data_IF_123587309471
#
_entry.id   IF_123587309471
#
_cell.length_a   1.000
_cell.length_b   1.000
_cell.length_c   1.000
_cell.angle_alpha   90.00
_cell.angle_beta   90.00
_cell.angle_gamma   90.00
#
_symmetry.space_group_name_H-M   'P 1'
#
loop_
_entity.id
_entity.type
_entity.pdbx_description
1 polymer ?
#
# COMPACT_ATOMS: atom_id res chain seq x y z
N UNK A 1 -46.36 -6.40 -6.81
CA UNK A 1 -44.95 -6.90 -7.23
C UNK A 1 -43.89 -5.99 -6.56
N UNK A 2 -44.06 -4.38 -6.98
CA UNK A 2 -42.95 -3.81 -6.94
C UNK A 2 -43.21 -2.90 -5.11
N UNK A 3 -44.25 -3.55 -4.46
CA UNK A 3 -44.50 -3.22 -3.21
C UNK A 3 -43.42 -3.92 -2.21
N UNK A 4 -43.18 -5.45 -2.82
CA UNK A 4 -42.26 -6.44 -2.18
C UNK A 4 -41.04 -5.58 -2.09
N UNK A 5 -40.40 -5.40 -2.86
CA UNK A 5 -39.18 -4.76 -3.15
C UNK A 5 -38.70 -3.76 -2.17
N UNK A 6 -39.82 -2.83 -2.34
CA UNK A 6 -39.39 -1.55 -1.65
C UNK A 6 -39.62 -2.22 -0.43
N UNK A 7 -39.93 -2.89 0.52
CA UNK A 7 -40.47 -3.66 1.79
C UNK A 7 -39.04 -4.21 2.05
N UNK A 8 -38.66 -4.99 1.25
CA UNK A 8 -37.53 -5.70 0.96
C UNK A 8 -36.13 -4.38 1.25
N UNK A 9 -36.31 -3.39 0.98
CA UNK A 9 -35.55 -2.25 0.94
C UNK A 9 -35.54 -1.49 2.20
N UNK A 10 -36.64 -1.39 2.22
CA UNK A 10 -36.49 -0.74 3.91
C UNK A 10 -36.29 -1.68 5.12
N UNK A 11 -36.38 -2.82 5.22
CA UNK A 11 -35.87 -3.68 5.73
C UNK A 11 -34.83 -3.82 6.52
N UNK A 12 -33.93 -4.06 4.52
CA UNK A 12 -32.46 -3.93 4.71
C UNK A 12 -32.11 -3.03 5.18
N UNK A 13 -32.43 -1.60 4.90
CA UNK A 13 -31.61 -0.27 5.87
C UNK A 13 -31.82 -0.33 7.11
N UNK A 14 -32.84 -0.42 7.88
CA UNK A 14 -32.92 -0.88 8.71
C UNK A 14 -32.09 -1.57 9.80
N UNK A 15 -31.57 -2.87 8.68
CA UNK A 15 -30.94 -3.81 9.80
C UNK A 15 -29.51 -3.33 9.60
N UNK A 16 -28.79 -2.71 8.34
CA UNK A 16 -27.52 -2.23 8.33
C UNK A 16 -27.51 -0.82 9.48
N UNK A 17 -28.37 0.02 9.86
CA UNK A 17 -28.83 0.71 10.59
C UNK A 17 -28.45 0.26 12.33
N UNK A 18 -29.12 -0.93 12.71
CA UNK A 18 -29.44 -1.75 13.89
C UNK A 18 -27.80 -2.26 13.99
N UNK A 19 -27.16 -2.95 12.89
CA UNK A 19 -25.96 -3.56 12.55
C UNK A 19 -25.31 -2.09 13.31
N UNK A 20 -24.97 -0.76 12.51
CA UNK A 20 -24.21 -0.29 13.37
C UNK A 20 -24.14 -0.12 14.68
N UNK A 21 -25.37 0.38 15.22
CA UNK A 21 -26.14 0.91 16.35
C UNK A 21 -25.50 -0.47 17.32
N UNK A 22 -25.14 -1.90 17.13
CA UNK A 22 -25.06 -2.63 17.78
C UNK A 22 -23.62 -2.44 17.81
N UNK A 23 -22.50 -2.59 16.79
CA UNK A 23 -20.92 -2.39 16.99
C UNK A 23 -20.81 -1.18 18.04
N UNK A 24 -21.15 -0.50 17.94
CA UNK A 24 -21.09 0.85 19.10
C UNK A 24 -20.53 0.21 20.47
N UNK A 25 -21.81 -0.49 20.58
CA UNK A 25 -21.21 -1.43 22.24
C UNK A 25 -20.07 -2.35 21.94
N UNK A 26 -19.36 -2.45 20.91
CA UNK A 26 -18.37 -3.49 21.07
C UNK A 26 -17.01 -2.02 21.26
N UNK A 27 -15.84 -2.48 22.17
CA UNK A 27 -14.47 -1.96 22.36
C UNK A 27 -14.09 -1.62 20.97
N UNK A 28 -13.23 -0.35 20.65
CA UNK A 28 -12.73 -0.02 19.74
C UNK A 28 -13.41 0.18 18.43
N UNK A 29 -15.16 0.03 18.24
CA UNK A 29 -15.74 0.36 17.19
C UNK A 29 -16.44 1.63 17.34
N UNK A 30 -16.35 2.60 15.83
CA UNK A 30 -17.12 3.92 15.88
C UNK A 30 -18.23 3.62 15.11
N UNK A 31 -19.14 4.62 15.38
CA UNK A 31 -20.70 4.43 14.18
C UNK A 31 -19.92 5.09 13.02
N UNK A 32 -20.51 4.46 11.73
CA UNK A 32 -19.86 5.11 10.40
C UNK A 32 -20.83 4.73 9.31
N UNK A 33 -21.71 5.98 9.33
CA UNK A 33 -22.54 6.32 8.17
C UNK A 33 -21.50 5.62 6.56
N UNK A 34 -20.69 5.69 6.28
CA UNK A 34 -20.10 4.91 5.10
C UNK A 34 -20.45 3.64 5.09
N UNK A 35 -20.55 2.81 5.99
CA UNK A 35 -21.12 1.04 5.97
C UNK A 35 -22.16 1.11 5.72
N UNK A 36 -23.21 1.91 6.68
CA UNK A 36 -24.82 2.10 5.82
C UNK A 36 -24.91 2.44 4.60
N UNK A 37 -24.46 3.39 4.18
CA UNK A 37 -24.36 3.85 2.99
C UNK A 37 -23.85 2.98 1.79
N UNK A 38 -22.78 2.07 2.10
CA UNK A 38 -22.45 0.68 1.45
C UNK A 38 -23.10 -0.57 1.57
N UNK A 39 -24.02 -0.45 2.53
CA UNK A 39 -24.92 -1.45 2.69
C UNK A 39 -26.54 -1.30 1.75
N UNK A 40 -26.51 -0.10 2.09
CA UNK A 40 -27.94 0.51 1.42
C UNK A 40 -27.73 0.37 -0.17
N UNK A 41 -26.22 0.53 -0.83
CA UNK A 41 -26.06 0.94 -1.90
C UNK A 41 -26.04 -0.73 -2.27
N UNK A 42 -25.31 -1.77 -2.02
CA UNK A 42 -25.46 -3.49 -2.37
C UNK A 42 -26.65 -3.82 -2.02
N UNK A 43 -27.84 -3.66 -1.13
CA UNK A 43 -28.97 -4.18 -1.50
C UNK A 43 -29.93 -3.28 -2.35
N UNK A 44 -29.54 -2.34 -2.68
CA UNK A 44 -30.24 -1.70 -3.76
C UNK A 44 -30.04 -2.21 -5.29
N UNK A 45 -28.48 -2.60 -5.70
CA UNK A 45 -27.79 -3.32 -6.23
C UNK A 45 -28.66 -4.90 -6.29
N UNK A 46 -28.57 -5.48 -5.04
CA UNK A 46 -29.20 -6.49 -5.21
C UNK A 46 -30.80 -6.72 -5.55
N UNK A 47 -31.32 -5.91 -4.62
CA UNK A 47 -32.89 -6.07 -5.15
C UNK A 47 -33.12 -5.43 -6.44
N UNK A 48 -32.42 -4.50 -7.41
CA UNK A 48 -32.38 -4.33 -8.66
C UNK A 48 -31.83 -5.65 -9.41
N UNK A 49 -30.82 -6.15 -9.09
CA UNK A 49 -31.21 -7.63 -9.56
C UNK A 49 -31.85 -8.47 -9.65
N UNK A 50 -32.48 -8.85 -8.45
CA UNK A 50 -33.85 -9.89 -8.27
C UNK A 50 -34.88 -9.15 -9.17
N UNK A 51 -35.48 -8.32 -9.07
CA UNK A 51 -36.70 -7.60 -9.92
C UNK A 51 -35.88 -7.67 -11.42
N UNK A 52 -34.90 -7.52 -12.29
CA UNK A 52 -34.43 -7.77 -13.46
C UNK A 52 -34.50 -8.72 -13.62
N UNK A 53 -34.15 -10.29 -13.04
CA UNK A 53 -34.36 -11.85 -13.26
C UNK A 53 -35.80 -12.11 -13.04
N UNK A 54 -36.36 -11.72 -12.06
CA UNK A 54 -37.60 -12.39 -11.53
C UNK A 54 -39.27 -11.76 -12.42
N UNK A 55 -39.01 -10.57 -12.85
CA UNK A 55 -40.00 -9.95 -13.74
C UNK A 55 -39.27 -10.03 -14.81
N UNK A 56 -40.51 -10.31 -16.12
CA UNK A 56 -40.14 -10.38 -17.05
C UNK A 56 -40.10 -8.46 -17.89
N UNK A 57 -39.30 -8.09 -18.02
CA UNK A 57 -38.97 -7.10 -18.85
C UNK A 57 -39.00 -6.99 -20.40
N UNK A 58 -39.14 -5.97 -21.28
CA UNK A 58 -39.53 -5.74 -22.19
C UNK A 58 -37.88 -5.92 -22.91
N UNK A 59 -37.79 -7.23 -23.78
CA UNK A 59 -36.84 -7.06 -24.83
C UNK A 59 -35.18 -6.53 -24.18
N UNK A 60 -34.83 -5.52 -24.76
CA UNK A 60 -33.68 -4.60 -24.55
C UNK A 60 -33.16 -4.34 -23.34
N UNK A 61 -34.31 -3.80 -22.98
CA UNK A 61 -34.64 -3.71 -21.27
C UNK A 61 -33.82 -4.30 -20.30
N UNK A 62 -34.67 -5.75 -20.42
CA UNK A 62 -34.25 -7.06 -19.75
C UNK A 62 -32.93 -7.79 -19.75
N UNK A 63 -32.24 -7.00 -21.31
CA UNK A 63 -30.80 -7.46 -21.29
C UNK A 63 -29.99 -5.96 -20.37
N UNK A 64 -30.26 -4.88 -20.90
CA UNK A 64 -29.45 -4.20 -20.78
C UNK A 64 -29.16 -4.02 -18.87
N UNK A 65 -30.52 -4.32 -18.59
CA UNK A 65 -30.81 -3.99 -17.08
C UNK A 65 -29.87 -4.97 -16.45
N UNK A 66 -29.99 -6.46 -17.16
CA UNK A 66 -28.96 -7.56 -16.12
C UNK A 66 -27.59 -6.92 -16.47
N UNK A 67 -27.19 -6.98 -17.64
CA UNK A 67 -25.57 -6.56 -17.57
C UNK A 67 -25.23 -5.68 -16.69
N UNK A 68 -26.26 -4.79 -16.79
CA UNK A 68 -25.67 -3.11 -15.83
C UNK A 68 -25.46 -3.43 -14.28
N UNK A 69 -26.33 -4.27 -13.77
CA UNK A 69 -26.53 -4.89 -12.75
C UNK A 69 -25.43 -5.78 -12.63
N UNK A 70 -24.66 -6.57 -13.25
CA UNK A 70 -23.54 -7.66 -13.50
C UNK A 70 -22.51 -6.62 -13.33
N UNK A 71 -22.49 -6.02 -14.23
CA UNK A 71 -21.35 -4.82 -13.97
C UNK A 71 -21.18 -4.17 -13.01
N UNK A 72 -22.19 -3.49 -11.83
CA UNK A 72 -22.38 -2.76 -10.74
C UNK A 72 -21.59 -3.80 -9.83
N UNK A 73 -21.82 -4.79 -9.44
CA UNK A 73 -21.50 -5.79 -8.95
C UNK A 73 -19.60 -6.67 -9.18
N UNK A 74 -19.79 -6.40 -9.89
CA UNK A 74 -18.04 -6.55 -10.21
C UNK A 74 -17.34 -5.48 -10.03
N UNK A 75 -18.05 -3.96 -9.51
CA UNK A 75 -17.23 -3.04 -9.49
C UNK A 75 -16.38 -3.30 -7.93
N UNK A 76 -17.04 -3.64 -7.02
CA UNK A 76 -16.27 -4.12 -5.60
C UNK A 76 -15.15 -4.73 -5.79
N UNK A 77 -15.34 -5.79 -6.83
CA UNK A 77 -13.93 -7.00 -7.01
C UNK A 77 -13.01 -6.26 -7.58
N UNK A 78 -12.99 -5.25 -8.29
CA UNK A 78 -11.92 -4.27 -9.08
C UNK A 78 -10.36 -4.73 -7.66
N UNK A 79 -11.08 -3.72 -7.25
CA UNK A 79 -9.70 -3.62 -5.76
C UNK A 79 -9.20 -4.93 -5.41
N UNK A 80 -10.14 -6.10 -5.01
CA UNK A 80 -9.44 -7.53 -4.96
C UNK A 80 -8.52 -7.88 -6.03
N UNK A 81 -8.73 -7.98 -7.31
CA UNK A 81 -8.04 -8.16 -8.62
C UNK A 81 -6.75 -7.64 -8.81
N UNK A 82 -7.14 -6.17 -8.17
CA UNK A 82 -5.76 -5.29 -8.51
C UNK A 82 -4.56 -5.53 -7.48
N UNK A 83 -5.16 -5.89 -6.35
CA UNK A 83 -4.45 -6.54 -5.52
C UNK A 83 -3.52 -7.77 -5.39
N UNK A 84 -4.22 -8.94 -6.20
CA UNK A 84 -3.98 -9.77 -6.50
C UNK A 84 -2.96 -9.47 -7.83
N UNK A 85 -2.78 -9.02 -8.58
CA UNK A 85 -2.09 -8.82 -9.69
C UNK A 85 -0.87 -8.58 -9.51
N UNK A 86 -0.76 -7.34 -8.47
CA UNK A 86 0.18 -6.84 -7.57
C UNK A 86 0.79 -7.71 -7.05
N UNK A 87 0.22 -9.03 -5.87
CA UNK A 87 1.28 -9.94 -4.96
C UNK A 87 1.21 -10.53 -6.67
N UNK A 88 1.04 -11.37 -7.40
CA UNK A 88 1.52 -12.21 -8.36
C UNK A 88 2.54 -11.17 -8.82
N UNK A 89 2.54 -9.93 -9.52
CA UNK A 89 3.79 -8.99 -10.07
C UNK A 89 5.12 -9.10 -9.15
N UNK A 90 4.52 -9.30 -7.70
CA UNK A 90 6.06 -9.08 -6.74
C UNK A 90 6.59 -10.36 -6.20
N UNK A 91 5.69 -11.42 -6.51
CA UNK A 91 6.31 -12.80 -6.10
C UNK A 91 6.72 -13.25 -7.96
N UNK A 92 6.68 -12.93 -8.74
CA UNK A 92 7.31 -13.43 -10.10
C UNK A 92 8.92 -12.39 -10.21
N UNK A 93 8.67 -11.20 -9.69
CA UNK A 93 10.08 -10.12 -9.68
C UNK A 93 10.87 -10.66 -8.60
N UNK A 94 10.63 -11.03 -7.73
CA UNK A 94 11.59 -11.26 -6.93
C UNK A 94 12.84 -12.18 -7.14
N UNK A 95 13.88 -11.59 -6.40
CA UNK A 95 14.06 -10.44 -5.32
C UNK A 95 14.26 -9.20 -5.73
N UNK A 96 13.80 -8.75 -6.94
CA UNK A 96 13.65 -7.44 -6.94
C UNK A 96 12.11 -6.93 -6.02
N UNK A 97 12.47 -5.98 -4.95
CA UNK A 97 11.49 -5.52 -4.54
C UNK A 97 10.42 -4.63 -5.14
N UNK A 98 11.56 -3.61 -5.66
CA UNK A 98 10.41 -2.58 -6.56
C UNK A 98 11.30 -1.76 -7.41
N UNK A 99 10.73 -1.70 -8.48
CA UNK A 99 11.23 -1.49 -9.51
C UNK A 99 10.96 -0.15 -9.98
N UNK A 100 9.25 0.32 -10.05
CA UNK A 100 8.39 1.18 -10.34
C UNK A 100 8.21 1.26 -12.01
N UNK A 101 8.38 0.00 -12.48
CA UNK A 101 7.66 -0.12 -13.82
C UNK A 101 6.76 -0.29 -13.83
N UNK A 102 5.68 -0.67 -12.64
CA UNK A 102 4.31 -0.82 -12.90
C UNK A 102 4.31 0.01 -11.73
N UNK A 103 2.84 0.97 -12.63
CA UNK A 103 1.87 1.74 -11.43
C UNK A 103 1.70 1.30 -10.41
N UNK A 104 1.34 0.23 -10.31
CA UNK A 104 1.17 -1.10 -9.15
C UNK A 104 1.89 -1.04 -8.28
N UNK A 105 2.93 -0.92 -8.19
CA UNK A 105 4.28 -0.79 -6.81
C UNK A 105 4.00 0.77 -6.39
N UNK A 106 3.51 1.81 -7.12
CA UNK A 106 3.62 2.73 -6.14
C UNK A 106 2.60 2.53 -4.90
N UNK A 107 1.60 1.97 -5.20
CA UNK A 107 0.74 1.51 -3.72
C UNK A 107 1.16 0.97 -2.51
N UNK A 108 2.36 0.20 -2.66
CA UNK A 108 3.21 -0.50 -2.05
C UNK A 108 3.65 1.01 -0.55
N UNK A 109 3.74 1.94 -1.49
CA UNK A 109 4.29 3.11 -0.68
C UNK A 109 3.86 4.02 0.31
N UNK A 110 4.15 4.31 1.34
CA UNK A 110 3.40 5.23 2.19
C UNK A 110 4.37 6.67 2.38
N UNK A 111 3.80 7.53 2.72
CA UNK A 111 4.67 9.09 2.76
C UNK A 111 4.41 9.74 3.70
N UNK A 112 5.53 10.24 4.29
CA UNK A 112 5.28 11.23 5.33
C UNK A 112 5.75 12.15 5.52
N UNK A 113 5.17 13.27 5.68
CA UNK A 113 6.04 14.71 5.88
C UNK A 113 6.65 14.72 3.80
N UNK A 114 5.89 14.33 3.03
CA UNK A 114 6.46 14.26 1.93
C UNK A 114 5.35 13.75 0.70
N UNK A 115 5.39 14.45 -0.51
CA UNK A 115 4.77 13.46 -1.62
C UNK A 115 5.38 13.17 -2.73
N UNK A 116 4.62 12.13 -3.00
CA UNK A 116 5.50 10.42 -4.41
C UNK A 116 4.86 10.23 -5.21
N UNK A 117 5.12 10.26 -6.28
CA UNK A 117 4.55 10.28 -7.44
C UNK A 117 5.87 9.88 -8.82
N UNK A 118 5.49 8.92 -9.04
CA UNK A 118 6.37 7.85 -10.31
C UNK A 118 6.92 8.91 -11.36
N UNK A 119 7.85 9.04 -11.96
CA UNK A 119 8.33 9.59 -12.35
C UNK A 119 9.42 8.80 -13.47
N UNK A 120 9.48 9.45 -14.70
CA UNK A 120 10.57 9.18 -16.16
C UNK A 120 11.99 9.76 -15.36
N UNK A 121 12.23 10.98 -14.97
CA UNK A 121 13.28 11.31 -14.42
C UNK A 121 13.69 10.64 -13.75
N UNK A 122 15.34 10.67 -13.97
CA UNK A 122 16.04 9.88 -12.79
C UNK A 122 15.96 8.30 -12.72
N UNK A 123 15.67 7.76 -13.49
CA UNK A 123 15.60 6.00 -13.64
C UNK A 123 16.67 5.62 -13.78
N UNK A 124 17.43 4.59 -12.39
CA UNK A 124 18.63 3.95 -12.78
C UNK A 124 18.56 2.77 -13.41
N UNK A 125 17.37 1.89 -13.45
CA UNK A 125 17.01 0.77 -14.30
C UNK A 125 15.97 0.86 -15.15
N UNK A 126 15.32 0.54 -16.04
CA UNK A 126 13.97 0.74 -16.24
C UNK A 126 13.93 1.61 -16.93
N UNK A 127 12.74 2.56 -16.94
CA UNK A 127 12.36 3.59 -17.48
C UNK A 127 11.40 4.70 -16.59
N UNK A 128 11.33 4.19 -15.35
CA UNK A 128 10.98 5.29 -13.80
C UNK A 128 11.34 4.73 -12.62
N UNK A 129 10.68 5.31 -11.80
CA UNK A 129 11.81 5.70 -10.58
C UNK A 129 10.43 6.42 -9.70
N UNK A 130 10.87 6.09 -8.41
CA UNK A 130 9.65 7.03 -7.71
C UNK A 130 10.47 8.43 -7.22
N UNK A 131 10.04 9.48 -7.36
CA UNK A 131 10.61 10.76 -7.23
C UNK A 131 9.47 11.26 -5.90
N UNK A 132 9.92 11.54 -5.03
CA UNK A 132 10.04 12.27 -3.49
C UNK A 132 10.21 13.57 -3.31
N UNK A 133 9.43 14.31 -3.28
CA UNK A 133 9.15 15.71 -2.62
C UNK A 133 9.66 15.67 -1.18
N UNK A 134 10.36 15.93 -0.40
CA UNK A 134 10.26 16.03 0.88
C UNK A 134 10.46 17.40 1.39
N UNK A 135 9.41 17.47 2.30
CA UNK A 135 8.70 19.03 2.73
C UNK A 135 9.84 19.00 4.27
N UNK A 136 9.40 20.09 4.77
CA UNK A 136 10.11 20.68 6.20
C UNK A 136 9.40 20.02 6.59
N UNK A 137 10.24 19.21 7.96
CA UNK A 137 9.25 18.52 8.81
C UNK A 137 10.30 17.22 9.87
N UNK A 138 10.12 16.88 10.85
CA UNK A 138 10.59 16.07 12.34
C UNK A 138 11.16 14.75 11.36
N UNK A 139 10.44 14.03 10.57
CA UNK A 139 10.68 12.79 10.14
C UNK A 139 10.12 12.86 8.49
N UNK A 140 10.66 13.75 7.64
CA UNK A 140 9.83 13.41 6.29
C UNK A 140 10.42 12.24 5.18
N UNK A 141 9.99 11.64 4.86
CA UNK A 141 10.58 10.50 4.15
C UNK A 141 8.87 9.41 4.04
N UNK A 142 9.57 8.18 3.34
CA UNK A 142 8.59 7.40 2.21
C UNK A 142 9.06 5.83 3.37
N UNK A 143 7.60 5.07 3.21
CA UNK A 143 7.81 3.66 4.07
C UNK A 143 7.35 2.72 2.83
N UNK A 144 7.80 1.42 2.63
CA UNK A 144 7.24 0.26 1.96
C UNK A 144 6.78 -0.57 2.77
N UNK A 145 5.07 -0.66 2.84
CA UNK A 145 4.32 -1.31 3.91
C UNK A 145 4.30 -2.93 3.20
N UNK A 146 4.06 -2.93 1.97
CA UNK A 146 3.50 -3.80 1.22
C UNK A 146 5.11 -4.65 0.37
N UNK A 147 5.43 -5.24 0.87
CA UNK A 147 6.55 -6.05 0.24
C UNK A 147 7.26 -7.63 0.34
N UNK A 148 7.50 -8.10 -0.34
CA UNK A 148 7.99 -9.28 -0.30
C UNK A 148 8.71 -9.32 1.19
N UNK A 149 8.25 -10.44 2.03
CA UNK A 149 8.39 -10.47 3.40
C UNK A 149 9.64 -11.66 4.21
N UNK A 150 9.79 -12.44 2.88
CA UNK A 150 11.17 -13.15 3.47
C UNK A 150 12.17 -12.91 3.25
N UNK A 151 12.92 -12.37 3.67
CA UNK A 151 14.45 -12.20 3.03
C UNK A 151 15.81 -12.77 3.68
N UNK A 152 15.08 -14.24 3.96
CA UNK A 152 15.89 -15.44 4.54
C UNK A 152 16.85 -15.81 3.02
N UNK A 153 18.07 -16.18 3.18
CA UNK A 153 18.96 -17.14 2.43
C UNK A 153 19.27 -15.55 1.45
N UNK A 154 18.78 -14.49 2.11
CA UNK A 154 20.01 -13.28 1.05
C UNK A 154 21.15 -12.68 1.91
N UNK A 155 22.47 -12.19 1.26
CA UNK A 155 23.24 -11.54 2.12
C UNK A 155 22.84 -9.98 1.96
N UNK A 156 22.63 -9.32 1.15
CA UNK A 156 22.50 -7.72 1.17
C UNK A 156 20.72 -7.77 0.75
N UNK A 157 20.65 -6.11 0.57
CA UNK A 157 19.90 -5.22 -0.13
C UNK A 157 20.16 -3.85 -0.41
N UNK A 158 20.02 -3.92 -1.73
CA UNK A 158 20.21 -2.39 -2.32
C UNK A 158 19.09 -1.75 -3.21
N UNK A 159 19.25 -0.49 -3.22
CA UNK A 159 18.93 0.47 -3.74
C UNK A 159 19.40 1.56 -4.55
N UNK A 160 18.87 2.59 -5.43
CA UNK A 160 20.07 3.50 -6.23
C UNK A 160 18.86 4.72 -5.43
N UNK A 161 19.66 5.65 -5.27
CA UNK A 161 19.14 7.15 -4.75
C UNK A 161 19.69 8.47 -5.95
N UNK A 162 18.95 9.18 -6.27
CA UNK A 162 19.83 10.43 -6.85
C UNK A 162 19.16 11.81 -6.09
N UNK A 163 20.10 12.52 -5.63
CA UNK A 163 19.62 13.13 -5.25
C UNK A 163 19.87 14.57 -5.86
N UNK A 164 18.58 15.91 -6.11
CA UNK A 164 18.55 17.23 -6.61
C UNK A 164 19.16 18.09 -5.62
N UNK A 165 20.14 18.99 -6.23
CA UNK A 165 20.35 19.91 -5.74
C UNK A 165 21.78 20.19 -5.48
N UNK A 166 22.23 20.56 -4.93
CA UNK A 166 24.13 20.63 -4.80
C UNK A 166 24.94 20.81 -3.38
N UNK A 167 23.96 20.49 -2.06
CA UNK A 167 24.18 19.63 -1.18
C UNK A 167 23.80 18.58 -0.78
N UNK A 168 24.61 17.97 -0.14
CA UNK A 168 24.79 16.33 0.72
C UNK A 168 23.51 16.36 1.54
N UNK A 169 22.78 15.23 1.71
CA UNK A 169 21.48 15.22 2.76
C UNK A 169 21.73 13.97 3.61
N UNK A 170 21.76 14.01 4.43
CA UNK A 170 21.72 12.34 5.31
C UNK A 170 19.61 12.00 5.61
N UNK A 171 19.99 10.78 5.12
CA UNK A 171 19.36 9.74 5.03
C UNK A 171 19.26 8.97 6.36
N UNK A 172 17.95 8.26 6.59
CA UNK A 172 17.87 6.67 7.55
C UNK A 172 17.19 6.04 6.72
N UNK A 173 17.64 4.78 6.45
CA UNK A 173 17.02 3.21 6.64
C UNK A 173 16.98 2.84 7.95
N UNK A 174 15.59 2.66 7.99
CA UNK A 174 14.82 2.00 9.02
C UNK A 174 14.02 0.33 8.53
N UNK A 175 14.50 -0.93 9.08
CA UNK A 175 13.89 -1.89 8.57
C UNK A 175 13.13 -2.84 9.74
N UNK A 176 12.38 -3.50 10.12
CA UNK A 176 11.75 -4.01 11.29
C UNK A 176 10.84 -5.09 10.31
N UNK A 177 10.66 -6.25 11.34
CA UNK A 177 10.24 -7.34 11.43
C UNK A 177 8.74 -7.48 12.09
N UNK A 178 7.76 -8.14 11.83
CA UNK A 178 6.48 -8.41 12.94
C UNK A 178 6.35 -8.25 14.53
N UNK A 179 7.51 -9.22 14.61
CA UNK A 179 7.99 -9.06 16.28
C UNK A 179 8.07 -7.45 17.04
N UNK A 180 8.41 -6.76 16.13
CA UNK A 180 8.51 -5.28 16.20
C UNK A 180 8.11 -4.36 17.70
N UNK A 181 8.55 -4.09 18.66
CA UNK A 181 7.61 -3.69 19.68
C UNK A 181 7.51 -2.09 19.84
N UNK A 182 7.82 -1.30 18.91
CA UNK A 182 7.48 0.11 18.47
C UNK A 182 8.97 0.70 19.03
N UNK A 183 9.83 -0.15 19.91
CA UNK A 183 11.29 0.57 20.35
C UNK A 183 12.28 0.77 19.58
N UNK A 184 13.00 2.12 19.66
CA UNK A 184 14.36 2.04 18.71
C UNK A 184 15.63 1.58 18.71
N UNK A 185 15.21 0.27 19.55
CA UNK A 185 16.29 -0.85 20.30
C UNK A 185 15.99 -1.85 19.39
N UNK A 186 14.28 -1.61 18.65
CA UNK A 186 14.27 -3.34 18.52
C UNK A 186 13.79 -2.96 16.87
N UNK A 187 14.62 -2.43 16.34
CA UNK A 187 15.19 -2.51 15.04
C UNK A 187 15.98 -1.70 14.42
N UNK A 188 16.40 -2.30 13.39
CA UNK A 188 17.19 -1.78 12.22
C UNK A 188 17.11 0.01 11.68
N UNK A 189 18.35 0.34 12.53
CA UNK A 189 18.63 2.27 11.73
C UNK A 189 19.92 2.29 11.55
N UNK A 190 19.98 2.71 10.31
CA UNK A 190 21.48 2.83 9.77
C UNK A 190 20.91 4.20 9.10
N UNK A 191 21.93 5.34 9.13
CA UNK A 191 22.10 6.43 8.96
C UNK A 191 23.15 6.73 7.87
N UNK A 192 22.56 7.28 6.01
CA UNK A 192 23.36 6.97 5.04
C UNK A 192 23.45 8.65 4.35
N UNK A 193 24.90 9.19 4.17
CA UNK A 193 24.97 10.21 3.78
C UNK A 193 25.22 10.01 2.11
N UNK A 194 24.19 11.11 1.48
CA UNK A 194 23.98 10.85 0.09
C UNK A 194 24.42 12.14 -0.44
N UNK A 195 24.94 12.08 -1.73
CA UNK A 195 25.93 13.11 -2.24
C UNK A 195 24.91 13.84 -3.50
N UNK A 196 24.77 14.89 -3.84
CA UNK A 196 24.22 15.74 -5.55
C UNK A 196 24.41 14.13 -6.50
N UNK A 197 23.60 14.07 -7.13
CA UNK A 197 23.89 12.72 -7.97
C UNK A 197 23.23 11.80 -7.67
N UNK A 198 23.82 10.61 -8.53
CA UNK A 198 23.15 8.98 -8.25
C UNK A 198 24.22 8.75 -6.84
N UNK A 199 23.98 7.71 -5.67
CA UNK A 199 24.45 6.93 -5.10
C UNK A 199 23.76 5.65 -4.82
N UNK A 200 24.61 4.76 -4.47
CA UNK A 200 24.24 3.57 -4.33
C UNK A 200 24.58 3.23 -3.62
N UNK A 201 22.93 2.72 -2.13
CA UNK A 201 23.23 2.31 -1.13
C UNK A 201 23.22 0.95 -1.07
N UNK A 202 23.91 0.17 -0.06
CA UNK A 202 23.83 -1.56 0.27
C UNK A 202 23.92 -1.43 2.08
N UNK A 203 22.84 -2.42 1.86
CA UNK A 203 22.66 -2.75 3.47
C UNK A 203 23.14 -4.18 3.46
N UNK A 204 23.72 -4.38 4.37
CA UNK A 204 24.38 -6.14 4.92
C UNK A 204 23.15 -6.74 5.50
N UNK A 205 22.47 -7.78 5.60
CA UNK A 205 21.58 -8.24 6.23
C UNK A 205 21.84 -9.03 7.49
N UNK A 206 23.15 -9.22 7.67
CA UNK A 206 23.55 -9.78 8.76
C UNK A 206 23.85 -8.74 9.99
N UNK A 207 23.67 -6.71 9.73
CA UNK A 207 23.86 -6.52 10.32
C UNK A 207 22.43 -5.99 10.81
N UNK A 208 21.36 -6.27 9.60
CA UNK A 208 19.72 -6.06 10.19
C UNK A 208 19.77 -7.16 10.67
N UNK A 209 19.81 -8.53 10.54
CA UNK A 209 19.37 -9.30 11.51
C UNK A 209 19.74 -9.32 13.26
N UNK A 210 20.97 -8.55 13.12
CA UNK A 210 21.24 -8.13 14.82
C UNK A 210 21.16 -7.38 15.37
N UNK A 211 20.75 -6.51 14.40
CA UNK A 211 20.37 -5.05 15.37
C UNK A 211 19.32 -4.68 16.61
N UNK A 212 18.20 -5.64 16.43
CA UNK A 212 17.70 -5.33 17.48
C UNK A 212 18.15 -5.77 19.20
N UNK A 213 18.14 -5.39 19.93
CA UNK A 213 18.28 -5.76 21.18
C UNK A 213 17.67 -6.80 22.02
N UNK A 214 18.65 -7.94 22.44
CA UNK A 214 17.82 -8.65 23.08
C UNK A 214 17.04 -10.02 22.17
N UNK A 215 16.90 -9.91 21.00
CA UNK A 215 16.66 -10.72 20.05
C UNK A 215 16.88 -10.72 18.49
N UNK A 216 16.89 -12.04 17.51
CA UNK A 216 17.22 -11.76 16.07
C UNK A 216 16.16 -11.04 15.58
N UNK A 217 16.27 -9.94 14.69
CA UNK A 217 15.21 -9.98 13.56
C UNK A 217 14.84 -10.94 12.78
N UNK A 218 13.31 -11.15 12.42
CA UNK A 218 12.92 -12.39 12.05
C UNK A 218 12.88 -11.81 10.21
N UNK A 219 14.13 -12.87 9.69
CA UNK A 219 13.79 -12.17 8.32
C UNK A 219 12.75 -12.96 7.27
N UNK A 220 12.43 -14.12 8.12
CA UNK A 220 10.97 -14.13 7.72
C UNK A 220 9.81 -13.63 7.00
N UNK A 221 9.78 -12.77 8.28
CA UNK A 221 8.74 -11.41 8.41
C UNK A 221 9.14 -10.08 8.66
N UNK A 222 9.77 -9.43 7.76
CA UNK A 222 9.91 -8.34 7.88
C UNK A 222 8.73 -7.73 7.20
N UNK A 223 8.50 -6.63 7.64
CA UNK A 223 7.23 -5.51 7.76
C UNK A 223 7.20 -4.49 7.25
N UNK A 224 8.40 -3.99 7.42
CA UNK A 224 8.62 -2.38 6.96
C UNK A 224 9.88 -1.82 6.41
N UNK A 225 9.73 -1.02 5.43
CA UNK A 225 11.46 -0.91 5.02
C UNK A 225 10.61 0.84 4.87
N UNK A 226 11.50 1.47 5.32
CA UNK A 226 11.38 2.76 5.49
C UNK A 226 12.80 4.23 5.36
N UNK A 227 12.64 4.90 4.60
CA UNK A 227 13.90 5.36 4.09
C UNK A 227 13.06 7.54 4.86
N UNK A 228 14.17 7.79 5.40
CA UNK A 228 13.78 9.00 5.98
C UNK A 228 14.37 10.04 6.11
N UNK A 229 14.33 11.37 6.52
CA UNK A 229 15.66 12.19 6.95
C UNK A 229 15.48 12.98 8.17
N UNK A 230 16.43 13.44 9.13
CA UNK A 230 15.54 13.72 10.33
C UNK A 230 15.90 15.62 10.72
N UNK A 231 14.57 16.41 10.91
CA UNK A 231 14.45 17.76 11.10
C UNK A 231 15.11 18.42 9.85
N UNK A 232 14.18 18.16 8.84
CA UNK A 232 14.41 19.05 7.76
C UNK A 232 14.36 20.25 7.11
N UNK A 233 15.00 21.39 7.07
CA UNK A 233 14.51 22.59 7.49
C UNK A 233 13.96 22.62 5.69
N UNK A 234 14.41 22.64 4.65
CA UNK A 234 14.34 23.13 3.03
C UNK A 234 13.37 21.73 2.53
N UNK A 235 13.03 22.47 1.58
CA UNK A 235 12.37 21.27 0.69
C UNK A 235 13.47 20.35 -0.17
N UNK A 236 13.47 19.23 -0.33
CA UNK A 236 14.43 18.31 -1.17
C UNK A 236 13.67 17.21 -1.90
N UNK A 237 14.46 17.25 -3.17
CA UNK A 237 13.61 16.13 -4.18
C UNK A 237 14.82 15.14 -4.24
N UNK A 238 14.31 14.00 -4.23
CA UNK A 238 15.09 12.79 -4.11
C UNK A 238 14.25 11.47 -5.04
N UNK A 239 14.48 10.71 -6.01
CA UNK A 239 14.76 9.41 -6.42
C UNK A 239 15.14 9.08 -5.91
N UNK A 240 14.19 7.71 -6.02
CA UNK A 240 14.49 6.45 -5.66
C UNK A 240 14.63 5.38 -6.68
N UNK A 241 14.93 4.49 -6.87
CA UNK A 241 14.75 2.55 -7.77
C UNK A 241 15.31 1.81 -7.44
N UNK A 242 15.63 0.80 -8.06
CA UNK A 242 15.86 -0.38 -8.15
C UNK A 242 15.90 -1.41 -6.52
N UNK A 243 15.14 -1.31 -6.09
CA UNK A 243 15.26 -2.07 -4.55
C UNK A 243 15.32 -3.19 -4.32
N UNK A 244 16.45 -4.19 -4.29
CA UNK A 244 16.48 -5.00 -4.09
C UNK A 244 17.36 -6.22 -3.28
N UNK A 245 16.94 -7.70 -3.15
CA UNK A 245 17.73 -8.53 -2.36
C UNK A 245 18.73 -8.97 -3.29
N UNK A 246 20.08 -8.97 -2.48
CA UNK A 246 21.45 -9.59 -2.99
C UNK A 246 22.14 -10.77 -2.70
N UNK A 247 22.14 -12.29 -3.28
CA UNK A 247 23.09 -13.13 -3.37
C UNK A 247 24.33 -12.62 -3.36
N UNK A 248 25.29 -12.56 -1.96
CA UNK A 248 26.58 -12.74 -2.73
C UNK A 248 27.33 -13.63 -3.89
N UNK A 249 27.55 -12.80 -4.96
CA UNK A 249 28.37 -14.04 -5.83
C UNK A 249 29.13 -14.00 -5.38
#
# INVERSE_FOLDING_TARGET
TTKRYLQAGIIMIFLSVLTECIQMLLPNRYFQLGDILNDTIGAAVFLWLAYSFLNDLPGLTKVLSRWAVILLMMLPAIPIFVAAIDTWNMERNFPVLNSFESYLEMSRWTQKESMIRRSTLHASEGGYSLEAALLPGSYPGISMDYLANDWRGYKGMSFDVFLEGPSPLSITVRINDRAHNNEFADRFNKRHQIFPGWNHISINLDDVRSAPKGRMMNMAEITNFSIFTYRLKEHRTIFFDNFRLQNRG
#
